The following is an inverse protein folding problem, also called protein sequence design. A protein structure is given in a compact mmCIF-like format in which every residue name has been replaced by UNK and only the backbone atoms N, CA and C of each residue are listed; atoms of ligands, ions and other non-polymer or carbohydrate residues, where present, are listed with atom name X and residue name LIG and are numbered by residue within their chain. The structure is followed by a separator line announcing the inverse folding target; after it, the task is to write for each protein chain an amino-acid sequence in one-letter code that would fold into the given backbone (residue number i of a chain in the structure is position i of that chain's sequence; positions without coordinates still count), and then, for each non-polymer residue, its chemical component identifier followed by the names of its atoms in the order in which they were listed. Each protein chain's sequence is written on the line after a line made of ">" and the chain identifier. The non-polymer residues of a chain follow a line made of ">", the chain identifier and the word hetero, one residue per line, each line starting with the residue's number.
data_IF_579197712774
#
_entry.id   IF_579197712774
#
_cell.length_a   1.000
_cell.length_b   1.000
_cell.length_c   1.000
_cell.angle_alpha   90.00
_cell.angle_beta   90.00
_cell.angle_gamma   90.00
#
_symmetry.space_group_name_H-M   'P 1'
#
loop_
_entity.id
_entity.type
_entity.pdbx_description
1 polymer ?
#
# COMPACT_ATOMS: atom_id res chain seq x y z
N UNK A 1 42.05 13.88 49.27
CA UNK A 1 40.92 13.24 49.70
C UNK A 1 40.14 12.95 47.97
N UNK A 2 40.04 11.65 47.26
CA UNK A 2 39.14 11.69 46.08
C UNK A 2 38.23 11.07 46.13
N UNK A 3 36.96 11.68 46.15
CA UNK A 3 35.68 11.23 46.61
C UNK A 3 35.38 10.63 45.16
N UNK A 4 34.35 9.42 44.96
CA UNK A 4 34.38 9.02 44.20
C UNK A 4 32.78 9.53 43.54
N UNK A 5 32.81 10.07 42.54
CA UNK A 5 31.87 10.12 41.63
C UNK A 5 31.55 9.05 41.22
N UNK A 6 30.32 8.24 41.67
CA UNK A 6 29.86 7.05 41.63
C UNK A 6 28.12 6.88 41.81
N UNK A 7 27.60 7.94 41.39
CA UNK A 7 26.33 8.01 41.33
C UNK A 7 25.49 8.74 40.24
N UNK A 8 26.04 8.99 39.38
CA UNK A 8 25.19 9.47 38.04
C UNK A 8 24.88 8.75 37.28
N UNK A 9 25.53 7.32 37.54
CA UNK A 9 25.09 6.32 36.35
C UNK A 9 23.44 5.41 36.33
N UNK A 10 22.88 5.48 37.46
CA UNK A 10 21.50 4.91 37.60
C UNK A 10 20.49 6.01 36.88
N UNK A 11 20.77 6.91 36.89
CA UNK A 11 19.99 8.40 36.19
C UNK A 11 19.89 8.87 34.74
N UNK A 12 21.18 7.78 34.32
CA UNK A 12 21.53 8.01 32.93
C UNK A 12 20.47 6.74 32.28
N UNK A 13 20.14 5.67 32.58
CA UNK A 13 19.77 4.75 32.55
C UNK A 13 17.91 5.00 32.68
N UNK A 14 17.63 5.94 33.68
CA UNK A 14 16.15 6.18 33.46
C UNK A 14 15.60 6.63 32.11
N UNK A 15 16.48 7.88 32.27
CA UNK A 15 16.32 8.47 30.90
C UNK A 15 15.97 8.24 29.75
N UNK A 16 16.61 6.91 29.64
CA UNK A 16 16.40 6.15 27.95
C UNK A 16 15.07 5.46 27.92
N UNK A 17 14.21 5.30 29.22
CA UNK A 17 13.05 4.85 28.76
C UNK A 17 12.13 5.86 28.55
N UNK A 18 11.87 6.90 28.25
CA UNK A 18 11.20 7.69 28.27
C UNK A 18 11.02 8.56 26.62
N UNK A 19 11.86 7.62 25.87
CA UNK A 19 11.62 8.95 24.15
C UNK A 19 10.83 7.36 23.50
N UNK A 20 10.47 6.94 24.52
CA UNK A 20 9.47 5.79 23.66
C UNK A 20 8.17 5.82 23.12
N UNK A 21 7.66 6.92 23.56
CA UNK A 21 6.39 7.45 23.72
C UNK A 21 5.72 6.95 22.22
N UNK A 22 5.66 6.07 21.44
CA UNK A 22 4.99 6.08 20.35
C UNK A 22 3.35 6.10 20.23
N UNK A 23 2.81 7.52 20.66
CA UNK A 23 1.49 7.23 20.65
C UNK A 23 1.07 7.09 19.78
N UNK A 24 -0.29 5.94 20.37
CA UNK A 24 -1.34 5.90 19.22
C UNK A 24 -2.00 7.18 18.42
N UNK A 25 -1.98 6.34 17.28
CA UNK A 25 -2.77 7.40 16.05
C UNK A 25 -3.66 6.51 15.83
N UNK A 26 -5.17 7.50 15.23
CA UNK A 26 -6.23 7.36 15.12
C UNK A 26 -6.12 7.20 13.38
N UNK A 27 -6.68 6.33 12.89
CA UNK A 27 -6.70 5.92 11.39
C UNK A 27 -8.41 5.11 10.99
N UNK A 28 -9.32 6.66 10.42
CA UNK A 28 -10.52 5.69 10.27
C UNK A 28 -11.32 5.67 11.25
N UNK A 29 -11.24 6.16 12.67
CA UNK A 29 -11.91 6.32 13.42
C UNK A 29 -10.73 5.21 14.70
N UNK A 30 -10.20 4.14 13.92
CA UNK A 30 -9.40 3.01 15.09
C UNK A 30 -8.31 4.16 14.64
N UNK A 31 -7.93 3.20 16.82
CA UNK A 31 -6.86 3.73 17.37
C UNK A 31 -5.76 2.54 16.86
N UNK A 32 -4.76 3.16 16.50
CA UNK A 32 -3.75 1.74 15.69
C UNK A 32 -2.04 2.25 16.11
N UNK A 33 -1.41 1.80 16.62
CA UNK A 33 0.11 2.29 17.20
C UNK A 33 0.76 2.97 15.71
N UNK A 34 1.57 3.72 16.53
CA UNK A 34 2.56 4.62 15.71
C UNK A 34 2.90 4.24 14.32
N UNK A 35 3.78 2.75 14.43
CA UNK A 35 3.85 1.93 13.29
C UNK A 35 3.06 1.73 12.07
N UNK A 36 1.97 1.23 12.64
CA UNK A 36 0.88 0.66 11.57
C UNK A 36 0.47 1.76 11.12
N UNK A 37 0.26 3.25 11.85
CA UNK A 37 -0.24 4.18 11.07
C UNK A 37 1.09 4.86 10.20
N UNK A 38 2.38 4.95 10.35
CA UNK A 38 3.31 4.80 8.93
C UNK A 38 3.21 3.85 8.26
N UNK A 39 2.99 2.72 8.28
CA UNK A 39 2.60 1.88 7.37
C UNK A 39 1.58 2.33 6.25
N UNK A 40 0.49 2.52 7.14
CA UNK A 40 -0.88 3.09 6.06
C UNK A 40 -0.39 4.59 5.71
N UNK A 41 0.51 5.29 5.97
CA UNK A 41 1.06 6.05 5.25
C UNK A 41 2.03 5.87 3.83
N UNK A 42 2.54 4.93 3.94
CA UNK A 42 3.69 4.45 3.11
C UNK A 42 2.87 3.47 2.18
N UNK A 43 1.68 2.47 2.39
CA UNK A 43 1.16 1.82 1.39
C UNK A 43 0.12 3.10 0.28
N UNK A 44 -0.60 3.89 1.30
CA UNK A 44 -0.87 5.29 0.58
C UNK A 44 -0.31 5.76 -0.83
N UNK A 45 0.84 5.89 0.01
CA UNK A 45 1.86 6.66 -1.22
C UNK A 45 2.00 6.02 -2.39
N UNK A 46 2.27 4.43 -2.40
CA UNK A 46 2.44 3.71 -3.36
C UNK A 46 1.35 3.04 -4.07
N UNK A 47 0.53 3.02 -3.35
CA UNK A 47 -1.22 2.83 -4.03
C UNK A 47 -2.02 3.90 -4.76
N UNK A 48 -1.47 5.36 -4.32
CA UNK A 48 -1.59 6.46 -4.99
C UNK A 48 -0.62 6.67 -6.26
N UNK A 49 0.26 6.08 -6.11
CA UNK A 49 1.33 6.00 -7.54
C UNK A 49 0.97 5.28 -8.08
N UNK A 50 0.62 3.84 -7.87
CA UNK A 50 0.28 2.87 -8.87
C UNK A 50 -1.30 3.67 -9.38
N UNK A 51 -2.11 3.96 -9.18
CA UNK A 51 -3.32 4.57 -9.47
C UNK A 51 -3.02 5.51 -10.45
N UNK A 52 -2.41 6.42 -10.13
CA UNK A 52 -2.15 7.82 -10.85
C UNK A 52 -1.14 7.07 -12.07
N UNK A 53 -0.61 5.83 -12.04
CA UNK A 53 0.01 5.43 -13.57
C UNK A 53 -0.83 4.78 -14.44
N UNK A 54 -1.64 4.29 -13.74
CA UNK A 54 -3.02 3.54 -14.24
C UNK A 54 -4.31 4.02 -15.02
N UNK A 55 -4.51 5.76 -14.45
CA UNK A 55 -5.17 6.45 -15.11
C UNK A 55 -4.67 7.23 -16.34
N UNK A 56 -3.25 7.25 -16.44
CA UNK A 56 -2.51 7.65 -17.46
C UNK A 56 -2.05 6.83 -18.62
N UNK A 57 -2.62 5.11 -18.26
CA UNK A 57 -2.34 4.30 -19.03
C UNK A 57 -2.33 4.48 -20.36
N UNK A 58 -1.76 4.13 -21.66
CA UNK A 58 -2.42 4.04 -22.69
C UNK A 58 -1.27 3.34 -23.48
N UNK A 59 -2.15 2.22 -24.09
CA UNK A 59 -1.56 0.84 -24.97
C UNK A 59 -0.70 1.22 -26.25
N UNK A 60 -0.63 2.12 -26.64
CA UNK A 60 -0.25 2.82 -27.87
C UNK A 60 1.40 3.74 -27.49
N UNK A 61 1.17 3.80 -26.14
CA UNK A 61 2.33 4.43 -25.52
C UNK A 61 3.04 3.60 -24.31
N UNK A 62 4.71 2.94 -25.02
CA UNK A 62 5.08 2.12 -24.08
C UNK A 62 5.59 2.24 -22.67
N UNK A 63 6.05 4.02 -22.30
CA UNK A 63 6.05 4.46 -21.35
C UNK A 63 5.23 3.91 -19.84
N UNK A 64 4.04 4.16 -20.57
CA UNK A 64 2.76 3.96 -19.53
C UNK A 64 2.84 2.90 -19.22
N UNK A 65 2.74 1.82 -19.52
CA UNK A 65 2.69 0.17 -19.06
C UNK A 65 4.04 0.32 -18.30
N UNK A 66 5.08 0.70 -18.69
CA UNK A 66 6.37 0.57 -17.82
C UNK A 66 6.24 1.39 -16.30
N UNK A 67 5.89 2.52 -16.72
CA UNK A 67 5.45 2.90 -15.24
C UNK A 67 4.13 2.69 -13.97
N UNK A 68 3.42 1.42 -14.86
CA UNK A 68 2.97 0.87 -13.71
C UNK A 68 3.23 -0.23 -13.13
N UNK A 69 4.36 -0.98 -14.12
CA UNK A 69 5.16 -1.85 -13.70
C UNK A 69 6.17 -1.76 -12.72
N UNK A 70 7.30 -0.42 -12.65
CA UNK A 70 7.27 0.35 -11.48
C UNK A 70 7.10 0.30 -10.75
N UNK A 71 5.34 0.95 -10.65
CA UNK A 71 4.57 1.24 -9.57
C UNK A 71 4.48 0.21 -8.93
N UNK A 72 3.67 -1.07 -9.22
CA UNK A 72 3.74 -2.51 -9.05
C UNK A 72 4.88 -2.78 -8.22
N UNK A 73 5.80 -2.87 -8.80
CA UNK A 73 7.01 -3.35 -8.30
C UNK A 73 7.37 -2.79 -6.77
N UNK A 74 7.15 -1.06 -7.09
CA UNK A 74 7.34 -0.23 -5.73
C UNK A 74 6.69 -0.65 -4.23
N UNK A 75 4.99 -0.86 -4.79
CA UNK A 75 4.19 -1.61 -4.14
C UNK A 75 4.48 -2.85 -3.10
N UNK A 76 4.41 -3.55 -4.17
CA UNK A 76 5.12 -4.85 -3.52
C UNK A 76 6.00 -5.06 -2.59
N UNK A 77 6.93 -4.03 -3.18
CA UNK A 77 8.10 -3.91 -2.18
C UNK A 77 7.87 -3.20 -0.60
N UNK A 78 7.21 -2.39 -0.86
CA UNK A 78 6.70 -1.66 0.19
C UNK A 78 5.58 -2.38 0.99
N UNK A 79 4.64 -2.63 0.88
CA UNK A 79 3.91 -3.02 1.72
C UNK A 79 4.05 -4.68 2.11
N UNK A 80 5.02 -5.26 1.32
CA UNK A 80 5.28 -6.70 1.97
C UNK A 80 6.13 -6.70 2.82
N UNK A 81 6.72 -5.28 3.61
CA UNK A 81 7.90 -5.65 4.50
C UNK A 81 7.36 -5.93 5.81
N UNK A 82 6.15 -5.97 6.47
CA UNK A 82 5.50 -6.07 7.58
C UNK A 82 4.61 -7.52 7.81
N UNK A 83 4.36 -8.17 6.15
CA UNK A 83 3.36 -9.00 6.11
C UNK A 83 4.46 -10.37 6.48
N UNK A 84 3.15 -11.52 6.53
CA UNK A 84 3.58 -12.75 6.93
C UNK A 84 3.96 -13.85 5.09
N UNK A 85 5.37 -14.67 5.20
CA UNK A 85 5.14 -14.75 4.13
C UNK A 85 3.93 -15.52 3.22
N UNK A 86 2.84 -16.32 3.64
CA UNK A 86 2.25 -16.05 2.98
C UNK A 86 1.77 -15.20 2.20
N UNK A 87 1.29 -13.90 3.10
CA UNK A 87 0.56 -12.73 2.69
C UNK A 87 1.71 -12.00 1.31
N UNK A 88 2.91 -12.47 1.83
CA UNK A 88 3.85 -11.96 0.67
C UNK A 88 3.80 -12.43 -0.42
N UNK A 89 3.29 -13.54 -0.87
CA UNK A 89 3.08 -14.84 -1.72
C UNK A 89 1.57 -14.01 -2.37
N UNK A 90 0.96 -14.01 -1.84
CA UNK A 90 -0.47 -13.44 -2.37
C UNK A 90 -0.42 -11.95 -2.58
N UNK A 91 0.29 -10.89 -2.22
CA UNK A 91 0.44 -10.50 -2.92
C UNK A 91 0.89 -9.96 -4.14
N UNK A 92 2.08 -10.59 -3.97
CA UNK A 92 2.84 -11.00 -5.37
C UNK A 92 2.20 -11.51 -6.42
N UNK A 93 1.30 -12.26 -5.91
CA UNK A 93 0.44 -13.14 -6.88
C UNK A 93 -0.71 -11.82 -7.42
N UNK A 94 -1.32 -11.54 -6.87
CA UNK A 94 -2.56 -10.57 -7.44
C UNK A 94 -1.69 -9.28 -8.16
N UNK A 95 -0.29 -9.09 -7.67
CA UNK A 95 0.36 -7.44 -8.14
C UNK A 95 1.15 -8.13 -9.89
N UNK A 96 2.01 -9.20 -9.90
CA UNK A 96 2.90 -9.40 -10.68
C UNK A 96 2.79 -10.92 -11.37
N UNK A 97 2.22 -11.95 -10.53
CA UNK A 97 2.96 -13.08 -11.03
C UNK A 97 1.31 -14.22 -11.65
N UNK A 98 -0.01 -13.61 -10.74
CA UNK A 98 -0.60 -14.13 -11.41
C UNK A 98 -1.00 -14.06 -12.66
N UNK A 99 -1.77 -14.53 -13.62
CA UNK A 99 -2.62 -14.48 -15.26
C UNK A 99 -3.42 -13.18 -15.23
N UNK A 100 -4.21 -13.02 -14.17
CA UNK A 100 -4.85 -11.74 -13.52
C UNK A 100 -4.34 -11.03 -12.86
N UNK A 101 -3.30 -10.61 -12.95
CA UNK A 101 -2.55 -9.98 -11.69
C UNK A 101 -2.65 -8.35 -12.65
N UNK A 102 -2.48 -7.25 -11.44
CA UNK A 102 -2.52 -6.23 -12.22
C UNK A 102 -1.12 -5.38 -13.59
N UNK A 103 -0.45 -6.78 -12.98
CA UNK A 103 0.87 -6.34 -14.10
C UNK A 103 0.58 -7.37 -15.54
N UNK A 104 -0.46 -8.18 -15.31
CA UNK A 104 -0.50 -9.45 -16.45
C UNK A 104 -1.63 -8.77 -16.90
N UNK A 105 -2.59 -8.15 -16.90
CA UNK A 105 -3.41 -7.48 -17.49
C UNK A 105 -2.99 -6.23 -17.98
N UNK A 106 -2.04 -5.28 -17.39
CA UNK A 106 -1.88 -4.64 -18.40
C UNK A 106 -0.94 -4.84 -19.68
N UNK A 107 -0.30 -5.86 -18.88
CA UNK A 107 0.91 -6.54 -20.66
C UNK A 107 -0.13 -7.11 -21.24
N UNK A 108 -1.27 -7.99 -21.35
CA UNK A 108 -2.10 -7.97 -22.36
C UNK A 108 -2.94 -6.62 -22.60
N UNK A 109 -3.42 -5.93 -22.27
CA UNK A 109 -3.80 -4.87 -22.96
C UNK A 109 -2.75 -3.68 -23.51
N UNK A 110 -1.30 -3.64 -23.05
CA UNK A 110 -0.39 -3.61 -24.42
C UNK A 110 -0.24 -4.06 -25.40
N UNK A 111 0.16 -5.56 -25.38
CA UNK A 111 -0.01 -6.13 -26.47
C UNK A 111 -0.97 -6.56 -27.55
N UNK A 112 -2.09 -6.67 -26.95
CA UNK A 112 -3.39 -6.51 -28.02
C UNK A 112 -3.52 -5.14 -28.30
N UNK A 113 -3.29 -3.84 -27.68
CA UNK A 113 -3.56 -3.21 -28.39
C UNK A 113 -5.45 -2.95 -27.78
N UNK A 114 -5.42 -2.96 -26.42
CA UNK A 114 -7.19 -3.35 -26.30
C UNK A 114 -7.19 -1.63 -26.31
N UNK A 115 -8.29 -1.33 -26.64
CA UNK A 115 -9.36 0.29 -26.57
C UNK A 115 -9.67 -0.17 -24.96
N UNK A 116 -9.73 1.03 -24.59
CA UNK A 116 -10.22 0.91 -23.15
C UNK A 116 -12.03 0.82 -22.96
N UNK A 117 -11.86 -0.53 -22.72
CA UNK A 117 -12.99 -0.94 -22.34
C UNK A 117 -13.62 -1.26 -20.96
N UNK A 118 -15.05 -0.95 -20.51
CA UNK A 118 -15.49 -1.20 -19.12
C UNK A 118 -14.63 -2.92 -18.62
N UNK A 119 -14.18 -3.63 -19.62
CA UNK A 119 -13.53 -5.01 -19.06
C UNK A 119 -12.09 -4.73 -18.50
N UNK A 120 -11.43 -3.68 -18.66
CA UNK A 120 -10.32 -3.49 -18.44
C UNK A 120 -10.08 -2.71 -17.35
N UNK A 121 -11.02 -1.82 -17.15
CA UNK A 121 -11.18 -1.08 -15.69
C UNK A 121 -11.89 -2.00 -14.63
N UNK A 122 -12.45 -2.99 -15.22
CA UNK A 122 -13.24 -3.54 -14.47
C UNK A 122 -12.40 -4.83 -13.42
N UNK A 123 -11.64 -5.41 -14.23
CA UNK A 123 -10.49 -6.86 -14.37
C UNK A 123 -9.19 -5.98 -13.47
N UNK A 124 -8.97 -4.57 -13.37
CA UNK A 124 -7.96 -4.04 -12.82
C UNK A 124 -8.48 -3.52 -11.37
N UNK A 125 -9.94 -3.43 -11.36
CA UNK A 125 -10.63 -2.72 -9.89
C UNK A 125 -10.88 -4.29 -9.19
N UNK A 126 -10.89 -5.40 -9.48
CA UNK A 126 -11.06 -6.32 -8.66
C UNK A 126 -10.43 -6.67 -8.23
N UNK A 127 -9.09 -7.02 -8.91
CA UNK A 127 -7.69 -7.09 -8.66
C UNK A 127 -7.05 -6.10 -7.34
N UNK A 128 -7.08 -4.88 -8.29
CA UNK A 128 -6.79 -3.79 -6.94
C UNK A 128 -7.36 -3.90 -5.24
N UNK A 129 -8.83 -3.99 -5.45
CA UNK A 129 -9.60 -4.24 -4.09
C UNK A 129 -8.71 -5.25 -3.77
N UNK A 130 -8.75 -6.53 -3.73
CA UNK A 130 -8.02 -7.72 -3.07
C UNK A 130 -6.95 -7.18 -2.45
N UNK A 131 -6.05 -6.39 -3.58
CA UNK A 131 -4.44 -6.03 -2.96
C UNK A 131 -5.07 -5.23 -2.13
N UNK A 132 -5.88 -4.01 -1.71
CA UNK A 132 -6.39 -3.36 -0.85
C UNK A 132 -6.52 -4.08 0.48
N UNK A 133 -7.12 -4.70 0.37
CA UNK A 133 -7.99 -6.10 1.43
C UNK A 133 -6.58 -6.81 1.98
N UNK A 134 -5.79 -7.02 1.52
CA UNK A 134 -4.44 -7.56 2.00
C UNK A 134 -3.24 -6.84 2.70
N UNK A 135 -3.23 -5.06 1.87
CA UNK A 135 -2.28 -4.37 2.78
C UNK A 135 -2.96 -4.50 3.71
N UNK A 136 -3.90 -4.54 4.20
CA UNK A 136 -4.83 -3.59 5.33
C UNK A 136 -5.23 -4.70 6.66
N UNK A 137 -4.89 -5.84 6.31
CA UNK A 137 -5.05 -6.86 6.75
C UNK A 137 -3.97 -6.73 8.22
N UNK A 138 -2.84 -6.73 8.39
CA UNK A 138 -2.17 -6.58 9.29
C UNK A 138 -1.90 -5.88 10.11
N UNK A 139 -3.22 -4.20 10.06
CA UNK A 139 -3.37 -3.09 10.89
C UNK A 139 -4.18 -3.36 11.91
N UNK A 140 -4.97 -4.18 11.73
CA UNK A 140 -5.82 -4.55 13.04
C UNK A 140 -6.47 -6.00 12.43
N UNK A 141 -6.70 -6.74 14.03
CA UNK A 141 -6.96 -8.21 14.41
C UNK A 141 -8.78 -8.02 14.08
N UNK A 142 -8.95 -6.58 14.72
CA UNK A 142 -11.03 -6.49 14.47
C UNK A 142 -11.36 -6.48 12.86
N UNK A 143 -12.27 -7.46 12.20
CA UNK A 143 -12.72 -7.23 10.96
C UNK A 143 -13.66 -6.24 11.04
N UNK A 144 -14.32 -5.62 11.86
CA UNK A 144 -15.33 -4.04 12.31
C UNK A 144 -14.36 -3.53 11.64
N UNK A 145 -12.56 -2.79 12.16
CA UNK A 145 -12.26 -2.07 12.44
C UNK A 145 -11.38 -2.21 11.00
N UNK A 146 -10.80 -3.61 10.86
CA UNK A 146 -10.19 -3.54 8.86
C UNK A 146 -11.31 -2.76 8.02
N UNK A 147 -12.52 -2.85 8.12
CA UNK A 147 -13.30 -2.01 7.00
C UNK A 147 -13.72 -0.91 7.19
N UNK A 148 -13.27 -0.23 8.39
CA UNK A 148 -13.12 0.76 8.88
C UNK A 148 -11.98 1.57 8.09
N UNK A 149 -11.07 1.19 8.12
CA UNK A 149 -9.64 1.41 7.97
C UNK A 149 -9.57 1.13 6.38
N UNK A 150 -10.52 0.53 5.87
CA UNK A 150 -10.61 0.15 4.63
C UNK A 150 -11.06 0.95 3.75
N UNK A 151 -12.21 1.73 4.52
CA UNK A 151 -13.04 2.58 3.75
C UNK A 151 -12.50 3.91 3.55
N UNK A 152 -11.65 4.33 4.86
CA UNK A 152 -11.05 5.30 4.97
C UNK A 152 -9.88 5.43 3.96
N UNK A 153 -9.20 3.87 3.67
CA UNK A 153 -7.92 4.53 3.23
C UNK A 153 -8.76 4.27 1.38
N UNK A 154 -9.43 4.21 0.64
CA UNK A 154 -9.97 3.83 -0.63
C UNK A 154 -10.86 5.40 -0.61
N UNK A 155 -11.62 5.84 0.13
CA UNK A 155 -11.85 7.47 0.58
C UNK A 155 -10.26 8.47 -0.20
N UNK A 156 -9.37 8.16 0.68
CA UNK A 156 -8.15 8.87 0.87
C UNK A 156 -7.30 8.67 -0.75
N UNK A 157 -7.51 7.70 -0.62
CA UNK A 157 -6.55 7.42 -2.56
C UNK A 157 -7.73 8.07 -3.69
N UNK A 158 -8.93 7.82 -3.48
CA UNK A 158 -9.92 8.39 -4.70
C UNK A 158 -9.76 7.08 -5.37
N UNK A 159 -9.39 5.80 -4.74
CA UNK A 159 -9.52 4.90 -5.45
C UNK A 159 -10.26 4.42 -6.74
N UNK A 160 -11.56 4.31 -6.07
CA UNK A 160 -12.94 4.05 -6.96
C UNK A 160 -13.13 5.48 -8.05
N UNK A 161 -12.75 6.19 -7.87
CA UNK A 161 -12.91 7.47 -8.93
C UNK A 161 -11.59 7.38 -10.27
N UNK A 162 -10.31 7.00 -9.53
CA UNK A 162 -9.40 6.86 -10.40
C UNK A 162 -9.23 5.79 -11.19
N UNK A 163 -9.87 4.49 -10.72
CA UNK A 163 -10.07 3.34 -11.45
C UNK A 163 -11.30 3.67 -12.52
N UNK A 164 -11.90 4.16 -12.16
CA UNK A 164 -13.08 4.44 -13.18
C UNK A 164 -12.36 5.06 -14.31
N UNK A 165 -11.43 5.79 -14.52
CA UNK A 165 -10.64 6.59 -15.19
C UNK A 165 -9.69 6.16 -16.01
N UNK A 166 -9.17 4.66 -15.73
CA UNK A 166 -8.11 3.77 -16.24
C UNK A 166 -7.89 4.25 -17.67
N UNK A 167 -6.76 4.54 -17.99
CA UNK A 167 -6.54 5.04 -19.56
C UNK A 167 -7.48 5.63 -20.30
N UNK A 168 -8.16 6.74 -19.46
CA UNK A 168 -9.61 7.34 -19.89
C UNK A 168 -8.58 8.97 -20.49
N UNK A 169 -7.47 8.74 -20.16
CA UNK A 169 -7.04 10.07 -19.80
C UNK A 169 -5.87 10.34 -21.10
N UNK A 170 -6.22 10.21 -22.39
CA UNK A 170 -5.04 10.35 -23.15
C UNK A 170 -5.15 11.92 -23.70
#
# INVERSE_FOLDING_TARGET
>A
MKKKIYWLIPFLILGLFLTGCSRNKVYGTVVISSEKYNQVQTDKKYVNQLLKSLEKFDSEKPGTAQNIYSAVNKLNKEASKNMTKQDKKKLRELLITNDKSIKNIIKNAYQNHYGFDDDLSGSISTEFYKVIHLIINPITKQSANRKKVYNQFIKDTKAQQKLNNVGTTQ
#
